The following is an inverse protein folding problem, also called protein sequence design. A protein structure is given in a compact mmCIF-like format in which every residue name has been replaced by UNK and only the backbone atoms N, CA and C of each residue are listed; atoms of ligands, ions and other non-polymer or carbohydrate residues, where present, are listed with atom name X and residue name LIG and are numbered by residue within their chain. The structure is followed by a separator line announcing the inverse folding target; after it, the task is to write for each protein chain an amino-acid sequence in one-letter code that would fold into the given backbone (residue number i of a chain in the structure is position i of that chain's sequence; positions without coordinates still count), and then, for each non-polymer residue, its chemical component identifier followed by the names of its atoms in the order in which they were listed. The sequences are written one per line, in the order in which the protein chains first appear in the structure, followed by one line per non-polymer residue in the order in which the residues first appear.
data_IF_745568399091
#
_entry.id   IF_745568399091
#
_cell.length_a   1.000
_cell.length_b   1.000
_cell.length_c   1.000
_cell.angle_alpha   90.00
_cell.angle_beta   90.00
_cell.angle_gamma   90.00
#
_symmetry.space_group_name_H-M   'P 1'
#
loop_
_entity.id
_entity.type
_entity.pdbx_description
1 polymer ?
#
# COMPACT_ATOMS: atom_id res chain seq x y z
N UNK A 1 40.14 -46.35 -39.66
CA UNK A 1 39.11 -46.62 -38.04
C UNK A 1 38.09 -44.91 -38.56
N UNK A 2 36.67 -45.07 -39.19
CA UNK A 2 36.18 -44.11 -39.30
C UNK A 2 35.13 -44.02 -38.09
N UNK A 3 35.22 -42.44 -38.01
CA UNK A 3 34.41 -41.37 -37.34
C UNK A 3 32.70 -41.23 -37.38
N UNK A 4 32.49 -41.92 -36.58
CA UNK A 4 30.91 -42.36 -36.53
C UNK A 4 30.18 -40.76 -35.71
N UNK A 5 29.89 -39.90 -36.23
CA UNK A 5 29.43 -38.64 -35.77
C UNK A 5 27.58 -38.76 -36.18
N UNK A 6 27.05 -39.97 -34.75
CA UNK A 6 25.81 -39.89 -35.25
C UNK A 6 25.20 -40.51 -33.70
N UNK A 7 24.93 -39.85 -32.56
CA UNK A 7 24.48 -40.50 -31.59
C UNK A 7 23.58 -39.53 -30.77
N UNK A 8 22.20 -39.22 -31.58
CA UNK A 8 20.93 -38.78 -30.77
C UNK A 8 20.92 -37.40 -30.22
N UNK A 9 20.58 -36.71 -30.80
CA UNK A 9 20.32 -35.02 -29.85
C UNK A 9 18.56 -35.89 -30.11
N UNK A 10 18.20 -36.05 -28.56
CA UNK A 10 16.84 -36.65 -28.63
C UNK A 10 16.61 -36.81 -26.85
N UNK A 11 16.12 -35.49 -26.67
CA UNK A 11 15.97 -34.85 -25.22
C UNK A 11 15.42 -33.32 -24.96
N UNK A 12 14.60 -33.03 -26.30
CA UNK A 12 13.87 -31.42 -26.30
C UNK A 12 12.25 -32.14 -26.45
N UNK A 13 12.07 -32.95 -26.02
CA UNK A 13 10.25 -33.40 -26.40
C UNK A 13 9.63 -33.58 -24.96
N UNK A 14 9.66 -32.35 -24.09
CA UNK A 14 9.13 -32.68 -22.86
C UNK A 14 8.61 -30.69 -22.28
N UNK A 15 8.10 -29.94 -23.05
CA UNK A 15 7.07 -28.75 -22.79
C UNK A 15 5.97 -29.51 -22.97
N UNK A 16 5.06 -29.34 -21.73
CA UNK A 16 3.65 -29.39 -21.69
C UNK A 16 3.29 -28.09 -21.88
N UNK A 17 2.64 -28.38 -23.65
CA UNK A 17 1.91 -27.09 -23.83
C UNK A 17 0.70 -27.10 -23.30
N UNK A 18 0.67 -26.34 -21.88
CA UNK A 18 -0.60 -25.29 -21.31
C UNK A 18 -1.12 -24.89 -22.18
N UNK A 19 -1.62 -24.93 -22.95
CA UNK A 19 -2.71 -24.49 -23.49
C UNK A 19 -4.03 -23.63 -21.99
N UNK A 20 -3.05 -22.36 -22.20
CA UNK A 20 -3.95 -21.34 -21.05
C UNK A 20 -5.19 -21.26 -21.88
N UNK A 21 -6.33 -22.18 -21.35
CA UNK A 21 -7.80 -21.46 -21.77
C UNK A 21 -7.58 -20.11 -20.86
N UNK A 22 -8.02 -18.91 -21.71
CA UNK A 22 -8.57 -18.06 -20.97
C UNK A 22 -9.99 -18.22 -20.44
N UNK A 23 -10.00 -18.59 -19.76
CA UNK A 23 -11.44 -18.38 -18.89
C UNK A 23 -11.52 -17.49 -18.64
N UNK A 24 -12.45 -16.84 -19.33
CA UNK A 24 -12.37 -15.00 -18.83
C UNK A 24 -13.70 -15.29 -17.63
N UNK A 25 -12.73 -15.32 -16.63
CA UNK A 25 -13.00 -14.86 -14.99
C UNK A 25 -14.10 -13.89 -15.04
N UNK A 26 -14.58 -13.71 -14.09
CA UNK A 26 -15.49 -12.31 -13.77
C UNK A 26 -14.38 -11.42 -13.27
N UNK A 27 -14.29 -10.33 -13.43
CA UNK A 27 -12.87 -9.35 -12.79
C UNK A 27 -13.81 -9.40 -11.74
N UNK A 28 -12.57 -9.13 -10.49
CA UNK A 28 -13.43 -9.32 -9.14
C UNK A 28 -13.95 -7.94 -8.79
N UNK A 29 -14.61 -7.66 -7.91
CA UNK A 29 -15.50 -6.13 -7.60
C UNK A 29 -14.12 -5.65 -7.22
N UNK A 30 -13.80 -4.24 -8.10
CA UNK A 30 -12.47 -3.73 -6.75
C UNK A 30 -13.32 -3.70 -5.50
N UNK A 31 -11.86 -3.93 -4.72
CA UNK A 31 -11.57 -3.55 -3.06
C UNK A 31 -12.02 -1.87 -3.01
N UNK A 32 -12.63 -1.68 -1.91
CA UNK A 32 -12.87 -0.38 -1.58
C UNK A 32 -11.64 0.63 -2.06
N UNK A 33 -11.78 1.91 -1.95
CA UNK A 33 -10.76 2.71 -2.77
C UNK A 33 -9.63 2.62 -3.49
N UNK A 34 -10.15 1.51 -4.60
CA UNK A 34 -9.34 0.92 -5.53
C UNK A 34 -9.55 1.15 -7.00
N UNK A 35 -8.79 1.39 -7.75
CA UNK A 35 -8.91 1.36 -9.41
C UNK A 35 -7.94 0.76 -10.38
N UNK A 36 -8.63 0.37 -11.45
CA UNK A 36 -8.05 -0.07 -12.73
C UNK A 36 -7.63 0.77 -13.60
N UNK A 37 -6.84 1.32 -14.22
CA UNK A 37 -6.77 3.03 -15.50
C UNK A 37 -7.23 1.84 -16.47
N UNK A 38 -8.53 2.45 -17.02
CA UNK A 38 -9.00 1.50 -18.36
C UNK A 38 -7.86 2.07 -19.81
N UNK A 39 -6.87 2.98 -19.42
CA UNK A 39 -5.66 3.24 -20.42
C UNK A 39 -4.76 2.82 -20.81
N UNK A 40 -4.09 2.67 -19.35
CA UNK A 40 -2.94 2.31 -18.93
C UNK A 40 -2.83 0.84 -18.31
N UNK A 41 -4.11 0.31 -17.58
CA UNK A 41 -3.96 -1.24 -17.21
C UNK A 41 -3.19 -0.87 -15.58
N UNK A 42 -2.61 0.35 -14.97
CA UNK A 42 -1.89 0.69 -13.94
C UNK A 42 -3.01 0.47 -12.78
N UNK A 43 -2.84 0.17 -11.63
CA UNK A 43 -3.69 -0.18 -10.76
C UNK A 43 -3.12 0.97 -9.50
N UNK A 44 -3.94 1.42 -8.98
CA UNK A 44 -4.20 1.97 -8.40
C UNK A 44 -4.62 2.29 -6.61
N UNK A 45 -4.34 2.37 -5.72
CA UNK A 45 -4.46 1.73 -4.17
C UNK A 45 -4.26 3.24 -3.26
N UNK A 46 -5.30 3.61 -3.04
CA UNK A 46 -5.64 4.96 -2.40
C UNK A 46 -5.69 4.28 -0.64
N UNK A 47 -6.40 3.19 -0.30
CA UNK A 47 -6.54 2.99 0.88
C UNK A 47 -5.79 3.08 2.38
N UNK A 48 -4.00 3.53 1.78
CA UNK A 48 -3.17 3.68 2.65
C UNK A 48 -2.98 5.44 3.17
N UNK A 49 -4.40 5.82 2.26
CA UNK A 49 -4.32 7.28 2.60
C UNK A 49 -5.79 7.25 3.51
N UNK A 50 -6.16 6.18 3.64
CA UNK A 50 -7.48 6.42 4.65
C UNK A 50 -7.12 6.64 5.95
N UNK A 51 -7.32 7.37 6.83
CA UNK A 51 -7.35 7.60 8.09
C UNK A 51 -8.31 7.01 9.20
N UNK A 52 -7.40 6.21 10.27
CA UNK A 52 -8.68 5.69 10.34
C UNK A 52 -8.11 5.37 12.26
N UNK A 53 -9.15 5.37 13.22
CA UNK A 53 -8.65 4.97 14.51
C UNK A 53 -7.64 4.39 15.11
N UNK A 54 -8.24 2.94 14.45
CA UNK A 54 -7.32 1.71 14.84
C UNK A 54 -6.49 1.34 13.69
N UNK A 55 -6.05 2.17 13.07
CA UNK A 55 -5.10 2.23 12.13
C UNK A 55 -3.83 1.76 12.33
N UNK A 56 -2.67 1.15 11.22
CA UNK A 56 -1.29 0.45 11.49
C UNK A 56 -0.90 2.04 11.17
N UNK A 57 0.84 1.80 11.95
CA UNK A 57 1.73 3.10 12.28
C UNK A 57 1.66 4.56 10.88
N UNK A 58 0.91 4.09 9.75
CA UNK A 58 0.86 4.78 8.81
C UNK A 58 -0.56 5.36 8.36
N UNK A 59 -1.60 4.88 8.79
CA UNK A 59 -2.93 5.01 8.85
C UNK A 59 -3.52 5.46 10.08
N UNK A 60 -2.88 5.34 11.25
CA UNK A 60 -3.21 5.77 12.65
C UNK A 60 -3.26 7.63 12.64
N UNK A 61 -4.19 7.67 12.58
CA UNK A 61 -4.60 9.31 12.81
C UNK A 61 -3.85 9.48 14.09
N UNK A 62 -3.59 10.81 14.69
CA UNK A 62 -2.92 11.28 15.71
C UNK A 62 -4.37 11.88 16.47
N UNK A 63 -5.60 11.54 15.91
CA UNK A 63 -7.45 12.16 16.77
C UNK A 63 -7.49 12.66 15.36
N UNK A 64 -6.77 13.60 14.45
CA UNK A 64 -7.23 14.21 13.42
C UNK A 64 -7.13 13.88 11.84
N UNK A 65 -8.23 14.08 11.10
CA UNK A 65 -7.98 13.99 9.60
C UNK A 65 -6.82 14.71 8.92
N UNK A 66 -6.80 15.05 7.42
CA UNK A 66 -6.08 15.81 6.86
C UNK A 66 -6.63 17.12 6.61
N UNK A 67 -5.42 18.00 7.24
CA UNK A 67 -5.59 19.34 6.93
C UNK A 67 -5.31 20.35 6.09
N UNK A 68 -6.30 21.03 5.19
CA UNK A 68 -5.86 21.90 3.97
C UNK A 68 -6.28 23.24 4.18
N UNK A 69 -5.34 23.97 4.05
CA UNK A 69 -5.50 26.03 3.79
C UNK A 69 -6.41 26.16 3.03
N UNK A 70 -7.48 27.04 2.83
CA UNK A 70 -8.42 27.48 1.86
C UNK A 70 -7.62 28.49 1.27
N UNK A 71 -6.67 29.60 1.85
CA UNK A 71 -5.76 30.60 1.44
C UNK A 71 -6.60 31.74 1.34
N UNK A 72 -7.44 31.73 0.01
CA UNK A 72 -8.59 32.83 -0.29
C UNK A 72 -9.66 32.38 0.28
N UNK A 73 -10.25 31.21 0.56
CA UNK A 73 -11.52 30.62 1.49
C UNK A 73 -11.16 31.57 3.04
N UNK A 74 -12.38 32.08 3.31
CA UNK A 74 -12.22 32.19 4.50
C UNK A 74 -12.37 31.31 5.76
N UNK A 75 -12.18 30.19 5.36
CA UNK A 75 -11.84 28.76 6.39
C UNK A 75 -10.90 28.09 5.95
N UNK A 76 -10.42 26.93 6.95
CA UNK A 76 -9.51 25.69 6.38
C UNK A 76 -10.59 24.24 6.87
N UNK A 77 -9.92 23.99 5.92
CA UNK A 77 -10.71 22.56 5.71
C UNK A 77 -10.02 21.20 5.96
N UNK A 78 -10.62 20.07 6.31
CA UNK A 78 -10.39 18.78 7.29
C UNK A 78 -10.88 18.09 6.36
N UNK A 79 -10.51 16.86 5.77
CA UNK A 79 -11.24 15.94 4.96
C UNK A 79 -10.27 14.60 5.33
N UNK A 80 -10.89 13.75 4.99
CA UNK A 80 -10.16 12.59 5.13
C UNK A 80 -10.23 11.69 3.39
N UNK A 81 -9.90 10.56 3.20
CA UNK A 81 -9.80 9.80 2.09
C UNK A 81 -10.47 7.98 1.84
N UNK A 82 -11.70 8.25 1.14
CA UNK A 82 -12.20 6.56 1.11
C UNK A 82 -13.61 6.60 2.18
N UNK A 83 -13.25 7.36 3.27
CA UNK A 83 -13.66 7.18 4.51
C UNK A 83 -14.83 8.18 4.91
N UNK A 84 -14.99 8.37 6.32
CA UNK A 84 -15.77 9.52 7.04
C UNK A 84 -13.93 9.98 7.42
N UNK A 85 -14.39 11.33 7.76
CA UNK A 85 -13.18 12.46 9.32
C UNK A 85 -13.47 11.91 10.36
N UNK A 86 -11.72 10.93 10.91
CA UNK A 86 -12.00 10.72 11.91
C UNK A 86 -12.11 11.33 13.44
N UNK A 87 -12.06 12.98 13.12
CA UNK A 87 -12.74 13.53 14.43
C UNK A 87 -14.54 13.24 14.70
N UNK A 88 -14.92 13.16 15.81
CA UNK A 88 -15.97 13.43 16.04
C UNK A 88 -17.20 14.38 15.85
N UNK A 89 -18.05 14.67 14.79
CA UNK A 89 -19.23 15.76 14.80
C UNK A 89 -19.98 15.77 14.77
N UNK A 90 -20.68 16.75 16.18
CA UNK A 90 -22.01 16.49 17.06
C UNK A 90 -23.12 17.17 15.60
N UNK A 91 -23.09 18.87 15.46
CA UNK A 91 -23.73 18.88 14.59
C UNK A 91 -22.99 19.75 13.40
N UNK A 92 -24.21 19.59 12.19
CA UNK A 92 -23.31 19.69 11.05
C UNK A 92 -24.49 20.48 10.28
N UNK A 93 -24.17 21.72 9.65
CA UNK A 93 -25.14 22.49 9.60
C UNK A 93 -26.01 21.75 8.22
N UNK A 94 -27.38 21.08 8.29
CA UNK A 94 -28.05 21.19 7.19
C UNK A 94 -28.20 19.43 6.81
N UNK A 95 -27.39 19.00 7.69
CA UNK A 95 -26.94 17.24 7.60
C UNK A 95 -27.78 16.54 8.94
N UNK A 96 -28.55 15.01 8.61
CA UNK A 96 -28.79 14.64 9.82
C UNK A 96 -28.03 14.01 10.60
N UNK A 97 -28.18 13.96 11.89
CA UNK A 97 -27.49 13.18 13.07
C UNK A 97 -27.08 11.73 12.55
N UNK A 98 -27.87 11.41 11.89
CA UNK A 98 -27.85 9.66 11.18
C UNK A 98 -26.54 10.01 10.53
N UNK A 99 -26.20 10.91 9.64
CA UNK A 99 -25.69 10.52 8.61
C UNK A 99 -24.34 11.89 8.66
N UNK A 100 -24.06 12.54 10.00
CA UNK A 100 -22.95 13.13 10.15
C UNK A 100 -21.82 11.93 10.66
N UNK A 101 -22.19 10.91 11.02
CA UNK A 101 -20.89 9.63 10.81
C UNK A 101 -20.05 9.22 9.68
N UNK A 102 -20.82 10.35 8.23
CA UNK A 102 -20.29 9.75 7.07
C UNK A 102 -19.74 10.69 6.70
N UNK A 103 -20.08 11.85 7.52
CA UNK A 103 -19.01 13.36 6.48
C UNK A 103 -17.45 12.63 6.27
N UNK A 104 -17.04 12.94 4.97
CA UNK A 104 -15.60 12.70 4.50
C UNK A 104 -14.87 13.92 4.51
N UNK A 105 -15.73 15.28 4.72
CA UNK A 105 -14.74 16.37 4.49
C UNK A 105 -16.13 17.77 5.35
N UNK A 106 -15.27 18.64 5.73
CA UNK A 106 -15.82 19.48 6.43
C UNK A 106 -15.32 21.03 6.54
N UNK A 107 -15.49 22.39 6.53
CA UNK A 107 -14.58 23.49 7.13
C UNK A 107 -15.63 23.88 8.26
N UNK A 108 -15.16 24.52 9.33
CA UNK A 108 -15.55 25.29 10.39
C UNK A 108 -15.57 27.01 10.00
N UNK A 109 -16.71 27.71 9.99
CA UNK A 109 -16.79 29.18 9.77
C UNK A 109 -16.01 29.84 11.11
N UNK A 110 -15.77 30.91 10.75
CA UNK A 110 -15.49 31.94 12.34
C UNK A 110 -15.86 31.97 13.10
N UNK A 111 -17.27 31.80 12.84
CA UNK A 111 -18.86 31.81 13.80
C UNK A 111 -18.76 30.63 14.54
N UNK A 112 -18.30 29.73 14.37
CA UNK A 112 -18.23 28.45 15.03
C UNK A 112 -19.18 26.91 14.10
N UNK A 113 -20.13 27.20 13.02
CA UNK A 113 -20.63 26.49 12.14
C UNK A 113 -20.00 25.88 11.23
N UNK A 114 -20.13 24.38 11.46
CA UNK A 114 -20.09 23.62 10.65
C UNK A 114 -20.43 22.94 9.76
N UNK A 115 -19.76 23.14 8.37
CA UNK A 115 -20.27 22.63 7.27
C UNK A 115 -19.62 21.28 6.40
N UNK A 116 -20.63 20.37 6.41
CA UNK A 116 -20.01 19.24 5.05
C UNK A 116 -19.92 19.57 3.83
N UNK A 117 -18.89 18.79 3.01
CA UNK A 117 -18.57 19.66 1.93
C UNK A 117 -18.43 18.45 0.86
N UNK A 118 -18.93 17.17 1.84
CA UNK A 118 -19.13 16.13 1.01
C UNK A 118 -19.68 14.66 2.40
N UNK A 119 -19.84 13.56 1.58
CA UNK A 119 -20.07 12.47 2.10
C UNK A 119 -19.21 11.54 1.84
N UNK A 120 -18.66 10.30 2.60
CA UNK A 120 -17.67 9.52 2.43
C UNK A 120 -18.03 9.17 0.79
N UNK A 121 -16.92 8.01 0.14
CA UNK A 121 -17.15 7.77 -1.10
C UNK A 121 -16.07 7.02 -1.50
N UNK A 122 -15.71 5.61 -1.61
CA UNK A 122 -14.81 4.68 -1.54
C UNK A 122 -14.87 4.50 -3.40
N UNK A 123 -15.22 5.05 -4.22
CA UNK A 123 -15.62 4.93 -5.51
C UNK A 123 -14.46 5.86 -6.47
N UNK A 124 -13.44 5.65 -6.82
CA UNK A 124 -12.39 6.51 -7.76
C UNK A 124 -12.93 6.25 -9.16
N UNK A 125 -12.59 7.98 -9.82
CA UNK A 125 -12.92 7.69 -11.08
C UNK A 125 -11.69 8.32 -11.69
N UNK A 126 -11.45 7.76 -12.94
CA UNK A 126 -10.90 8.35 -13.91
C UNK A 126 -11.64 9.35 -15.25
N UNK A 127 -10.89 10.82 -14.96
CA UNK A 127 -11.53 11.58 -16.29
C UNK A 127 -10.26 12.05 -17.46
N UNK A 128 -10.19 11.41 -18.04
CA UNK A 128 -8.98 11.32 -19.27
C UNK A 128 -7.91 10.57 -18.45
N UNK A 129 -6.72 11.75 -18.12
CA UNK A 129 -5.19 10.93 -17.42
C UNK A 129 -5.58 11.29 -15.51
N UNK A 130 -6.73 12.02 -15.50
CA UNK A 130 -6.82 11.91 -13.82
C UNK A 130 -7.42 11.45 -13.16
N UNK A 131 -7.28 10.85 -12.09
CA UNK A 131 -7.59 10.00 -10.86
C UNK A 131 -8.07 11.25 -9.93
N UNK A 132 -9.61 10.86 -9.76
CA UNK A 132 -10.66 11.77 -9.42
C UNK A 132 -11.34 10.64 -8.26
N UNK A 133 -11.74 11.73 -6.90
CA UNK A 133 -12.74 11.25 -5.59
C UNK A 133 -13.38 12.24 -5.78
N UNK A 134 -14.90 12.01 -5.96
CA UNK A 134 -16.03 13.12 -5.48
C UNK A 134 -16.82 12.68 -4.46
N UNK A 135 -16.55 14.04 -3.54
CA UNK A 135 -18.01 13.66 -2.43
C UNK A 135 -19.10 14.59 -2.45
N UNK A 136 -19.94 13.90 -2.57
CA UNK A 136 -21.61 14.61 -3.12
C UNK A 136 -22.17 14.39 -1.48
N UNK A 137 -23.58 15.36 -1.44
CA UNK A 137 -24.60 15.04 -0.45
C UNK A 137 -24.10 15.63 1.10
N UNK A 138 -23.11 16.82 0.86
CA UNK A 138 -22.91 18.01 1.86
C UNK A 138 -23.61 18.59 2.08
N UNK A 139 -23.45 19.81 3.14
CA UNK A 139 -24.81 21.05 3.18
C UNK A 139 -25.33 21.56 2.19
N UNK A 140 -26.34 22.35 2.51
CA UNK A 140 -26.97 22.91 1.35
C UNK A 140 -25.71 24.23 1.05
N UNK A 141 -26.07 24.22 -0.29
CA UNK A 141 -25.49 25.60 -0.97
C UNK A 141 -26.03 26.93 -0.57
N UNK A 142 -25.06 27.75 -0.48
CA UNK A 142 -25.83 29.23 0.27
C UNK A 142 -26.63 29.86 -1.07
N UNK A 143 -27.34 30.45 -0.42
CA UNK A 143 -27.69 31.30 -1.94
C UNK A 143 -26.95 32.43 -2.19
N UNK A 144 -26.56 32.91 -3.83
CA UNK A 144 -26.15 33.61 -4.27
C UNK A 144 -26.79 35.13 -4.51
N UNK A 145 -25.95 36.28 -3.74
CA UNK A 145 -26.92 37.59 -4.83
C UNK A 145 -26.47 37.55 -6.31
N UNK A 146 -27.03 38.66 -7.03
CA UNK A 146 -26.37 38.96 -8.19
C UNK A 146 -25.07 39.11 -8.52
N UNK A 147 -24.56 39.27 -7.31
CA UNK A 147 -22.82 39.62 -7.11
C UNK A 147 -21.97 38.06 -7.05
N UNK A 148 -22.72 37.28 -6.83
CA UNK A 148 -22.01 36.68 -6.49
C UNK A 148 -21.84 35.78 -4.84
N UNK A 149 -22.27 37.24 -4.52
CA UNK A 149 -21.59 36.63 -2.55
C UNK A 149 -22.65 35.65 -1.98
N UNK A 150 -22.43 35.21 -0.38
CA UNK A 150 -23.18 34.49 0.13
C UNK A 150 -24.31 35.27 0.70
N UNK A 151 -25.45 35.31 0.47
CA UNK A 151 -26.80 36.03 1.09
C UNK A 151 -27.27 34.97 2.85
N UNK A 152 -26.71 35.55 3.18
CA UNK A 152 -27.18 35.22 4.87
C UNK A 152 -29.01 34.37 4.88
N UNK A 153 -29.25 33.31 5.43
CA UNK A 153 -30.05 32.34 5.03
C UNK A 153 -31.35 33.00 5.59
N UNK A 154 -31.39 33.98 6.40
CA UNK A 154 -32.37 34.46 7.45
C UNK A 154 -33.33 35.17 6.56
N UNK A 155 -32.60 36.01 5.10
CA UNK A 155 -33.64 36.55 4.17
C UNK A 155 -34.13 35.79 2.84
N UNK A 156 -33.75 34.60 3.17
CA UNK A 156 -34.27 33.42 1.85
C UNK A 156 -35.55 32.86 2.04
N UNK A 157 -36.58 32.90 1.65
CA UNK A 157 -37.75 32.85 1.46
C UNK A 157 -37.26 31.68 0.71
N UNK A 158 -38.12 30.46 1.37
CA UNK A 158 -37.89 28.76 1.51
C UNK A 158 -38.79 28.45 -0.25
N UNK A 159 -38.23 27.22 -0.69
CA UNK A 159 -38.72 26.77 -1.68
C UNK A 159 -38.21 26.72 -3.40
N UNK A 160 -37.04 26.89 -3.32
CA UNK A 160 -35.61 26.39 -4.09
C UNK A 160 -34.98 25.01 -4.16
N UNK A 161 -35.21 23.74 -4.59
CA UNK A 161 -34.39 22.90 -4.86
C UNK A 161 -32.29 22.79 -4.34
N UNK A 162 -32.58 22.98 -2.96
CA UNK A 162 -31.19 23.56 -2.80
C UNK A 162 -30.37 22.45 -2.87
N UNK A 163 -28.89 22.69 -4.00
CA UNK A 163 -28.51 22.21 -4.58
C UNK A 163 -27.18 21.69 -2.71
N UNK A 164 -26.80 20.39 -2.64
CA UNK A 164 -25.88 20.51 -1.85
C UNK A 164 -24.23 20.36 -2.20
N UNK A 165 -23.69 20.62 -1.57
CA UNK A 165 -22.32 20.82 -1.50
C UNK A 165 -21.28 19.67 -1.89
N UNK A 166 -20.37 20.03 -2.76
CA UNK A 166 -19.67 18.73 -3.14
C UNK A 166 -18.12 18.79 -3.40
N UNK A 167 -17.10 17.94 -3.15
CA UNK A 167 -15.85 18.22 -3.37
C UNK A 167 -15.48 17.21 -4.15
N UNK A 168 -14.43 17.57 -5.57
CA UNK A 168 -13.55 16.95 -6.14
C UNK A 168 -12.15 16.82 -5.58
N UNK A 169 -11.67 15.54 -5.70
CA UNK A 169 -9.96 15.80 -5.28
C UNK A 169 -9.59 15.28 -6.67
N UNK A 170 -8.60 15.65 -6.64
CA UNK A 170 -7.74 15.45 -7.66
C UNK A 170 -6.24 15.19 -7.39
N UNK A 171 -6.35 13.55 -7.78
CA UNK A 171 -4.89 12.93 -7.37
C UNK A 171 -3.87 13.17 -8.49
N UNK A 172 -2.75 13.15 -7.56
CA UNK A 172 -1.81 13.69 -8.90
C UNK A 172 -0.38 12.83 -8.00
N UNK A 173 0.40 11.65 -9.02
CA UNK A 173 1.32 11.65 -8.46
C UNK A 173 2.48 12.22 -8.13
N UNK A 174 3.03 12.20 -6.89
CA UNK A 174 4.36 12.63 -6.78
C UNK A 174 5.36 11.79 -5.74
N UNK A 175 6.21 11.34 -6.18
CA UNK A 175 7.17 10.29 -6.22
C UNK A 175 8.30 10.84 -4.48
N UNK A 176 8.34 12.15 -4.66
CA UNK A 176 9.20 13.00 -3.67
C UNK A 176 9.16 12.55 -2.56
N UNK A 177 10.99 12.23 -1.46
CA UNK A 177 10.81 11.49 0.04
C UNK A 177 10.28 12.32 0.82
N UNK A 178 9.73 13.61 0.92
CA UNK A 178 8.61 14.10 1.56
C UNK A 178 7.53 13.57 2.07
N UNK A 179 6.56 13.18 0.92
CA UNK A 179 5.49 13.27 0.86
C UNK A 179 5.63 11.21 0.66
N UNK A 180 6.45 10.86 1.52
CA UNK A 180 6.56 9.27 1.82
C UNK A 180 5.55 8.65 2.75
N UNK A 181 4.26 9.51 3.84
CA UNK A 181 4.10 8.57 4.63
C UNK A 181 2.71 9.87 4.25
N UNK A 182 2.64 11.40 4.29
CA UNK A 182 1.47 12.15 4.29
C UNK A 182 1.07 12.70 2.78
N UNK A 183 -0.32 12.77 2.27
CA UNK A 183 -0.29 13.38 1.00
C UNK A 183 -0.45 15.10 1.36
N UNK A 184 0.03 15.80 0.17
CA UNK A 184 0.23 17.14 0.17
C UNK A 184 -0.97 17.70 -0.20
N UNK A 185 -2.52 18.50 0.43
CA UNK A 185 -3.35 18.88 -0.39
C UNK A 185 -3.32 20.55 -0.25
N UNK A 186 -4.23 20.73 -1.90
CA UNK A 186 -3.64 22.06 -1.89
C UNK A 186 -5.37 22.38 -1.96
N UNK A 187 -6.08 23.70 -1.83
CA UNK A 187 -7.01 23.90 -2.16
C UNK A 187 -6.95 24.58 -3.82
N UNK A 188 -7.74 24.20 -4.49
CA UNK A 188 -7.42 25.11 -5.77
C UNK A 188 -8.45 26.40 -5.98
N UNK A 189 -9.70 26.21 -5.60
CA UNK A 189 -10.67 27.07 -5.11
C UNK A 189 -12.23 26.65 -4.86
N UNK A 190 -13.48 27.31 -5.34
CA UNK A 190 -14.59 27.11 -4.92
C UNK A 190 -15.28 28.20 -5.78
N UNK A 191 -15.55 28.30 -6.84
CA UNK A 191 -16.14 29.00 -7.78
C UNK A 191 -17.90 29.45 -7.59
N UNK A 192 -18.37 28.64 -6.89
CA UNK A 192 -20.12 28.82 -6.88
C UNK A 192 -20.15 28.45 -4.96
N UNK A 193 -19.17 28.49 -4.31
CA UNK A 193 -19.13 28.25 -2.82
C UNK A 193 -19.77 26.84 -2.58
N UNK A 194 -20.15 25.88 -3.54
CA UNK A 194 -20.69 24.97 -3.34
C UNK A 194 -20.22 24.19 -4.01
N UNK A 195 -19.27 23.99 -4.77
CA UNK A 195 -18.29 22.92 -5.66
C UNK A 195 -16.95 23.24 -5.03
N UNK A 196 -16.20 22.47 -4.44
CA UNK A 196 -14.34 22.61 -3.38
C UNK A 196 -14.18 21.75 -4.82
N UNK A 197 -12.60 22.18 -4.98
CA UNK A 197 -11.57 21.56 -5.48
C UNK A 197 -10.48 21.70 -5.05
N UNK A 198 -9.85 20.43 -4.97
CA UNK A 198 -8.80 20.01 -4.30
C UNK A 198 -7.96 19.00 -5.14
N UNK A 199 -6.50 19.66 -5.24
CA UNK A 199 -5.20 18.97 -5.66
C UNK A 199 -5.01 18.29 -4.66
N UNK A 200 -4.44 16.57 -4.65
CA UNK A 200 -3.74 16.09 -3.67
C UNK A 200 -2.34 15.09 -4.34
N UNK A 201 -1.06 15.85 -3.92
CA UNK A 201 0.17 14.55 -4.47
C UNK A 201 0.47 13.82 -3.42
N UNK A 202 0.12 12.94 -4.02
CA UNK A 202 0.84 11.58 -3.52
C UNK A 202 1.06 10.86 -4.09
N UNK A 203 2.16 9.60 -3.50
CA UNK A 203 3.03 8.26 -4.08
C UNK A 203 1.95 7.74 -4.44
N UNK A 204 1.06 7.34 -3.77
CA UNK A 204 -0.65 6.31 -3.72
C UNK A 204 -1.05 6.73 -5.29
N UNK A 205 -0.83 8.05 -5.27
CA UNK A 205 -1.64 8.31 -6.96
C UNK A 205 -0.60 7.73 -8.08
N UNK A 206 0.56 7.15 -7.69
CA UNK A 206 1.57 6.71 -8.83
C UNK A 206 1.12 5.10 -9.07
N UNK A 207 -0.02 4.91 -10.23
CA UNK A 207 0.10 4.04 -10.35
C UNK A 207 0.97 2.75 -10.75
N UNK A 208 0.81 1.31 -9.36
CA UNK A 208 1.22 0.35 -10.06
C UNK A 208 1.34 -0.51 -11.23
N UNK A 209 2.57 -0.75 -11.61
CA UNK A 209 2.18 -2.45 -13.20
C UNK A 209 1.13 -2.97 -12.44
N UNK A 210 1.40 -3.35 -10.81
CA UNK A 210 1.24 -4.85 -10.35
C UNK A 210 -0.40 -4.93 -9.41
N UNK A 211 -0.94 -5.61 -9.31
CA UNK A 211 -1.70 -5.53 -8.33
C UNK A 211 -1.19 -6.05 -7.32
N UNK A 212 -1.57 -5.23 -6.12
CA UNK A 212 -0.95 -5.76 -4.35
C UNK A 212 -1.19 -7.21 -4.65
N UNK A 213 -0.75 -7.91 -5.58
CA UNK A 213 -0.86 -9.41 -4.72
C UNK A 213 -0.63 -10.15 -6.12
N UNK A 214 -0.27 -9.73 -6.96
CA UNK A 214 0.53 -10.47 -8.57
C UNK A 214 2.19 -10.62 -7.99
N UNK A 215 3.04 -10.89 -7.96
CA UNK A 215 4.51 -11.51 -7.81
C UNK A 215 4.95 -11.07 -9.35
N UNK A 216 4.71 -10.33 -9.95
CA UNK A 216 5.30 -9.66 -11.40
C UNK A 216 6.37 -8.89 -11.16
N UNK A 217 7.11 -8.08 -9.61
CA UNK A 217 7.80 -7.41 -10.02
C UNK A 217 8.96 -8.44 -8.96
N UNK A 218 9.82 -8.49 -9.53
CA UNK A 218 11.32 -9.40 -8.44
C UNK A 218 11.78 -8.17 -7.53
N UNK A 219 11.50 -8.06 -6.58
CA UNK A 219 12.16 -6.90 -5.55
C UNK A 219 13.42 -7.09 -5.90
N UNK A 220 14.42 -5.99 -5.16
CA UNK A 220 16.25 -5.72 -5.53
C UNK A 220 16.55 -7.46 -4.75
N UNK A 221 16.04 -7.57 -3.99
CA UNK A 221 16.87 -8.90 -3.10
C UNK A 221 16.08 -10.25 -4.02
N UNK A 222 15.20 -9.80 -4.49
CA UNK A 222 14.26 -11.68 -5.10
C UNK A 222 15.48 -11.27 -6.45
N UNK A 223 15.85 -10.46 -7.23
CA UNK A 223 16.87 -10.55 -8.12
C UNK A 223 17.92 -11.01 -8.07
N UNK A 224 18.67 -10.70 -6.58
CA UNK A 224 20.01 -10.92 -6.26
C UNK A 224 19.80 -12.43 -5.75
N UNK A 225 18.78 -12.74 -5.27
CA UNK A 225 18.86 -14.18 -4.71
C UNK A 225 18.63 -15.10 -6.17
N UNK A 226 18.20 -14.94 -7.23
CA UNK A 226 18.29 -15.23 -8.70
C UNK A 226 19.65 -15.63 -9.06
N UNK A 227 20.59 -14.54 -9.05
CA UNK A 227 21.64 -14.32 -9.49
C UNK A 227 22.29 -15.04 -8.54
N UNK A 228 22.22 -15.01 -7.54
CA UNK A 228 23.42 -16.13 -6.68
C UNK A 228 22.67 -17.59 -6.85
N UNK A 229 21.34 -18.00 -6.87
CA UNK A 229 21.19 -19.48 -7.04
C UNK A 229 21.53 -19.73 -8.45
N UNK A 230 21.67 -19.24 -9.73
CA UNK A 230 22.31 -19.60 -10.74
C UNK A 230 23.77 -19.46 -10.86
N UNK A 231 24.53 -18.71 -9.80
CA UNK A 231 25.96 -18.67 -9.78
C UNK A 231 25.92 -20.14 -9.11
N UNK A 232 25.75 -20.51 -7.66
CA UNK A 232 25.40 -21.37 -6.93
C UNK A 232 25.58 -22.64 -7.76
N UNK A 233 24.52 -23.07 -8.68
CA UNK A 233 24.51 -23.58 -9.88
C UNK A 233 25.28 -24.25 -10.70
N UNK A 234 25.74 -23.13 -11.20
CA UNK A 234 26.77 -23.37 -12.10
C UNK A 234 28.09 -23.64 -12.06
N UNK A 235 28.09 -23.09 -10.43
CA UNK A 235 29.77 -23.52 -9.98
C UNK A 235 29.53 -24.78 -9.03
N UNK A 236 28.19 -25.83 -8.63
CA UNK A 236 27.87 -26.78 -8.25
C UNK A 236 28.33 -27.96 -9.56
N UNK A 237 28.01 -27.39 -10.33
CA UNK A 237 27.54 -28.42 -11.64
C UNK A 237 28.77 -28.34 -12.72
N UNK A 238 29.13 -27.12 -12.71
CA UNK A 238 31.05 -27.02 -13.48
C UNK A 238 31.99 -27.55 -12.53
N UNK A 239 31.77 -27.76 -11.48
CA UNK A 239 33.10 -28.01 -10.36
C UNK A 239 32.90 -29.57 -10.29
N UNK A 240 31.82 -30.10 -10.27
CA UNK A 240 31.56 -31.55 -10.28
C UNK A 240 32.04 -32.38 -11.83
N UNK A 241 31.11 -31.58 -12.67
CA UNK A 241 32.34 -32.04 -14.28
C UNK A 241 33.73 -32.00 -14.45
N UNK A 242 34.17 -30.54 -13.33
CA UNK A 242 35.50 -30.57 -13.87
C UNK A 242 36.32 -31.40 -12.92
N UNK A 243 35.89 -31.67 -11.87
CA UNK A 243 36.75 -32.54 -10.68
C UNK A 243 36.62 -34.36 -11.35
N UNK A 244 35.61 -34.58 -11.62
CA UNK A 244 35.22 -35.94 -12.52
C UNK A 244 35.74 -35.63 -13.41
N UNK A 245 36.01 -35.24 -14.92
CA UNK A 245 36.38 -35.24 -16.22
C UNK A 245 37.84 -34.64 -16.35
N UNK A 246 38.39 -34.20 -15.34
CA UNK A 246 39.83 -33.25 -15.79
C UNK A 246 40.46 -34.18 -14.30
N UNK A 247 40.23 -34.29 -12.98
CA UNK A 247 40.91 -34.65 -11.99
C UNK A 247 40.51 -36.33 -11.52
N UNK A 248 39.99 -36.65 -12.44
CA UNK A 248 39.25 -38.30 -12.06
C UNK A 248 38.81 -38.21 -10.57
N UNK A 249 38.31 -37.46 -9.63
CA UNK A 249 38.22 -37.62 -8.54
C UNK A 249 36.56 -38.82 -8.11
N UNK A 250 36.55 -39.48 -7.12
CA UNK A 250 35.50 -40.67 -7.12
C UNK A 250 34.55 -39.90 -5.51
N UNK A 251 33.81 -40.18 -5.50
CA UNK A 251 32.72 -40.10 -4.41
C UNK A 251 32.66 -38.51 -3.82
N UNK A 252 32.41 -38.79 -2.59
CA UNK A 252 32.39 -37.00 -1.64
C UNK A 252 33.03 -36.11 -2.23
N UNK A 253 34.33 -36.66 -2.52
CA UNK A 253 35.59 -35.70 -3.01
C UNK A 253 35.37 -34.98 -3.97
N UNK A 254 34.32 -35.01 -5.02
CA UNK A 254 33.98 -34.47 -6.49
C UNK A 254 32.79 -33.06 -5.90
N UNK A 255 32.65 -32.72 -4.62
CA UNK A 255 32.22 -31.60 -4.87
C UNK A 255 32.90 -30.42 -4.29
N UNK A 256 33.05 -29.36 -5.15
CA UNK A 256 34.24 -28.25 -4.82
C UNK A 256 33.67 -27.61 -3.17
N UNK A 257 34.62 -27.77 -2.61
CA UNK A 257 34.73 -26.77 -1.18
C UNK A 257 34.03 -27.72 -0.04
N UNK A 258 33.65 -28.68 -0.47
CA UNK A 258 32.92 -29.69 0.56
C UNK A 258 32.67 -29.31 1.81
N UNK A 259 33.82 -28.90 2.43
CA UNK A 259 33.79 -28.17 4.02
C UNK A 259 32.59 -27.06 4.23
N UNK A 260 32.93 -26.52 3.00
CA UNK A 260 32.29 -25.21 3.08
C UNK A 260 30.91 -25.52 3.52
N UNK A 261 30.55 -26.13 2.15
CA UNK A 261 29.12 -26.13 2.38
C UNK A 261 28.77 -27.70 3.66
N UNK A 262 29.50 -28.66 3.98
CA UNK A 262 28.78 -29.31 5.38
C UNK A 262 29.02 -28.54 6.47
N UNK A 263 29.81 -27.70 6.73
CA UNK A 263 29.52 -26.16 7.94
C UNK A 263 28.18 -25.75 7.73
N UNK A 264 28.08 -25.02 6.27
CA UNK A 264 26.78 -24.26 6.27
C UNK A 264 25.67 -24.59 6.32
N UNK A 265 25.26 -26.07 5.74
CA UNK A 265 23.93 -26.92 5.64
C UNK A 265 24.11 -27.73 7.65
N UNK A 266 25.17 -27.66 8.39
CA UNK A 266 25.40 -28.11 9.70
C UNK A 266 24.47 -26.51 10.22
N UNK A 267 25.01 -25.91 9.99
CA UNK A 267 24.51 -24.49 10.96
C UNK A 267 22.54 -24.37 10.68
N UNK A 268 22.04 -24.01 8.68
CA UNK A 268 20.77 -24.62 8.62
C UNK A 268 20.04 -25.06 9.46
N UNK A 269 20.55 -26.79 9.54
CA UNK A 269 20.13 -27.53 10.18
C UNK A 269 19.50 -27.13 11.88
N UNK A 270 20.29 -26.28 12.25
CA UNK A 270 20.29 -25.67 14.12
C UNK A 270 19.13 -24.97 14.21
N UNK A 271 18.21 -24.52 13.45
CA UNK A 271 17.88 -23.16 13.93
C UNK A 271 16.38 -23.53 15.15
N UNK A 272 16.53 -24.59 15.79
CA UNK A 272 15.35 -25.55 16.52
C UNK A 272 15.82 -26.28 18.26
N UNK A 273 17.22 -25.70 18.46
CA UNK A 273 17.44 -26.05 19.94
C UNK A 273 18.07 -25.10 20.81
N UNK A 274 17.77 -23.70 20.99
CA UNK A 274 17.88 -22.42 21.56
C UNK A 274 16.65 -22.21 22.17
N UNK A 275 16.23 -23.16 22.71
CA UNK A 275 15.00 -22.49 24.08
C UNK A 275 14.84 -23.32 24.92
N UNK A 276 15.85 -24.59 25.09
CA UNK A 276 15.85 -25.80 26.22
C UNK A 276 16.80 -25.99 26.99
N UNK A 277 18.26 -25.23 26.91
CA UNK A 277 19.29 -25.33 27.62
C UNK A 277 19.27 -24.31 28.69
N UNK A 278 18.10 -23.71 29.24
CA UNK A 278 18.64 -23.38 30.59
C UNK A 278 17.86 -23.92 31.36
N UNK A 279 17.62 -25.05 31.39
CA UNK A 279 17.05 -25.81 32.82
C UNK A 279 17.67 -27.21 32.86
N UNK A 280 18.84 -27.22 33.01
CA UNK A 280 19.86 -28.10 33.53
C UNK A 280 21.16 -27.57 34.84
N UNK A 281 21.27 -26.80 34.64
CA UNK A 281 21.66 -26.22 35.89
C UNK A 281 21.32 -26.39 37.56
N UNK A 282 20.75 -27.56 37.97
CA UNK A 282 20.39 -28.06 39.37
C UNK A 282 20.72 -29.63 39.60
N UNK A 283 21.89 -30.06 40.04
CA UNK A 283 21.98 -31.04 41.11
C UNK A 283 23.38 -31.64 40.99
N UNK A 284 23.53 -31.83 42.57
CA UNK A 284 24.96 -32.34 42.61
C UNK A 284 26.35 -32.00 42.30
N UNK A 285 27.12 -31.64 43.81
CA UNK A 285 26.95 -32.15 44.97
C UNK A 285 28.25 -31.78 45.89
N UNK A 286 27.81 -31.93 46.93
CA UNK A 286 28.65 -31.26 48.40
C UNK A 286 30.30 -32.27 48.51
N UNK A 287 30.69 -31.22 48.95
CA UNK A 287 32.38 -32.53 49.26
C UNK A 287 32.87 -31.06 50.42
N UNK A 288 32.89 -31.99 50.96
CA UNK A 288 33.89 -31.60 52.34
C UNK A 288 35.20 -31.79 52.64
N UNK A 289 35.92 -30.37 52.88
CA UNK A 289 37.14 -30.47 53.48
C UNK A 289 37.46 -29.37 54.20
N UNK A 290 38.00 -29.55 55.71
CA UNK A 290 38.14 -29.46 56.50
C UNK A 290 39.60 -29.47 57.32
N UNK A 291 40.26 -28.32 57.27
CA UNK A 291 41.55 -28.30 57.75
C UNK A 291 41.98 -26.93 58.72
N UNK A 292 42.27 -26.85 60.16
CA UNK A 292 42.71 -26.07 60.48
C UNK A 292 44.71 -25.58 60.47
N UNK A 293 44.36 -24.11 60.72
CA UNK A 293 45.47 -23.89 60.88
C UNK A 293 46.30 -24.35 62.36
N UNK A 294 47.62 -23.88 61.98
CA UNK A 294 48.35 -23.32 61.79
C UNK A 294 49.89 -23.13 60.60
#
# INVERSE_FOLDING_TARGET
MYISTTMSLLLLSSIPAALASTEVKPKPSPKPCTIHSTSTGSFFDLRPLQLTLDGTKYQTATNESFHARGYDYPANFTLNFCGPVVEPLDYVEGISESRVVNVSAFYKTQKGHVYSIGQENDELIFRGKKLLLNYTMGSPCPVLDEDGVPVDSDAATSKANKRRKSTLLSFICDTSPSLSTRPAISFLGSPDHCTYIFEVRSRYACGGTIQSEEKGTLGPGAVFGVILGIALLVYLIGGIVYQRNVMHQRGWKQLPNYSVWAGLFSFISRPRFLHHYSRQASTSGNFDFKSNLP
#
